data_IF_625391632601
#
_entry.id   IF_625391632601
#
_cell.length_a   1.000
_cell.length_b   1.000
_cell.length_c   1.000
_cell.angle_alpha   90.00
_cell.angle_beta   90.00
_cell.angle_gamma   90.00
#
_symmetry.space_group_name_H-M   'P 1'
#
loop_
_entity.id
_entity.type
_entity.pdbx_description
1 polymer ?
#
# COMPACT_ATOMS: atom_id res chain seq x y z
N UNK A 1 14.17 3.79 1.22
CA UNK A 1 14.84 2.59 1.51
C UNK A 1 16.11 2.01 0.81
N UNK A 2 16.75 1.34 1.12
CA UNK A 2 17.34 0.49 0.40
C UNK A 2 17.23 -0.91 0.48
N UNK A 3 16.12 -1.44 -0.10
CA UNK A 3 15.63 -2.85 -0.06
C UNK A 3 16.39 -3.76 -1.04
N UNK A 4 16.59 -4.82 -0.56
CA UNK A 4 17.45 -5.87 -1.71
C UNK A 4 16.81 -6.35 -2.83
N UNK A 5 17.05 -6.50 -3.92
CA UNK A 5 16.61 -6.77 -5.13
C UNK A 5 15.72 -8.02 -5.01
N UNK A 6 16.80 -8.91 -4.22
CA UNK A 6 15.90 -10.05 -3.68
C UNK A 6 14.84 -10.35 -3.13
N UNK A 7 14.66 -9.52 -2.52
CA UNK A 7 13.40 -8.99 -1.79
C UNK A 7 12.34 -8.72 -2.37
N UNK A 8 11.91 -8.11 -3.39
CA UNK A 8 11.58 -7.50 -4.19
C UNK A 8 10.33 -8.45 -4.95
N UNK A 9 9.31 -9.22 -4.98
CA UNK A 9 8.50 -10.24 -5.67
C UNK A 9 8.75 -10.12 -7.44
N UNK A 10 8.57 -10.98 -8.46
CA UNK A 10 8.58 -10.76 -9.16
C UNK A 10 6.98 -9.86 -10.24
N UNK A 11 6.41 -9.83 -9.41
CA UNK A 11 5.20 -9.11 -9.94
C UNK A 11 5.09 -7.72 -9.27
N UNK A 12 5.86 -7.03 -8.55
CA UNK A 12 5.57 -5.88 -8.28
C UNK A 12 7.48 -5.18 -8.20
N UNK A 13 7.76 -4.05 -7.81
CA UNK A 13 8.43 -2.89 -8.61
C UNK A 13 8.57 -2.09 -7.61
N UNK A 14 9.99 -1.57 -7.35
CA UNK A 14 10.58 -0.25 -6.69
C UNK A 14 10.72 1.27 -7.22
N UNK A 15 10.52 0.79 -8.84
CA UNK A 15 10.72 1.55 -9.58
C UNK A 15 10.13 3.02 -9.61
N UNK A 16 10.40 4.16 -8.87
CA UNK A 16 9.75 5.61 -8.83
C UNK A 16 9.22 6.15 -10.07
N UNK A 17 8.87 5.51 -11.18
CA UNK A 17 8.61 6.08 -11.86
C UNK A 17 7.06 4.75 -12.40
N UNK A 18 6.67 3.44 -12.24
CA UNK A 18 6.13 2.86 -11.61
C UNK A 18 5.11 3.20 -10.52
N UNK A 19 5.96 3.34 -9.15
CA UNK A 19 4.85 3.77 -8.20
C UNK A 19 4.39 5.31 -8.19
N UNK A 20 4.90 6.17 -9.22
CA UNK A 20 3.91 7.31 -9.72
C UNK A 20 4.70 8.40 -8.17
N UNK A 21 6.06 8.01 -7.58
CA UNK A 21 6.05 8.47 -6.63
C UNK A 21 5.98 9.97 -6.42
N UNK A 22 6.69 11.12 -7.57
CA UNK A 22 5.76 12.45 -7.24
C UNK A 22 4.18 12.96 -7.76
N UNK A 23 3.75 11.91 -7.76
CA UNK A 23 2.05 11.99 -8.40
C UNK A 23 0.81 11.41 -7.44
N UNK A 24 1.68 10.15 -6.67
CA UNK A 24 0.94 9.66 -5.82
C UNK A 24 0.82 9.68 -4.50
N UNK A 25 2.10 9.91 -3.96
CA UNK A 25 2.60 9.50 -2.70
C UNK A 25 3.80 10.92 -1.83
N UNK A 26 3.85 11.39 -2.97
CA UNK A 26 4.73 12.83 -2.42
C UNK A 26 3.96 14.34 -2.26
N UNK A 27 4.10 14.90 -1.22
CA UNK A 27 3.20 16.13 -0.80
C UNK A 27 1.94 15.69 0.09
N UNK A 28 1.49 16.80 0.85
CA UNK A 28 0.50 16.15 2.07
C UNK A 28 -0.61 15.93 1.36
N UNK A 29 -1.56 16.77 -0.29
CA UNK A 29 -1.98 16.17 -0.68
C UNK A 29 -2.19 15.21 -2.22
N UNK A 30 -1.50 14.76 -1.94
CA UNK A 30 -1.29 13.40 -2.67
C UNK A 30 -2.71 12.22 -1.99
N UNK A 31 -2.46 11.42 -2.83
CA UNK A 31 -3.65 10.24 -2.78
C UNK A 31 -2.84 9.27 -1.77
N UNK A 32 -1.47 9.17 -1.67
CA UNK A 32 -1.57 8.53 -0.69
C UNK A 32 -1.41 8.91 0.61
N UNK A 33 -1.37 10.17 1.15
CA UNK A 33 -1.15 10.58 2.18
C UNK A 33 -2.70 11.04 2.45
N UNK A 34 -3.56 11.30 1.41
CA UNK A 34 -5.20 10.99 1.74
C UNK A 34 -5.92 9.99 2.23
N UNK A 35 -5.31 8.99 1.50
CA UNK A 35 -5.71 7.54 1.71
C UNK A 35 -4.92 7.27 3.49
N UNK A 36 -4.00 7.49 3.66
CA UNK A 36 -3.18 7.58 4.92
C UNK A 36 -4.44 8.24 5.89
N UNK A 37 -4.85 9.36 5.86
CA UNK A 37 -5.83 10.18 6.46
C UNK A 37 -7.06 9.98 6.66
N UNK A 38 -7.48 9.42 5.79
CA UNK A 38 -8.68 8.40 5.85
C UNK A 38 -8.64 7.28 6.45
N UNK A 39 -8.28 6.62 6.73
CA UNK A 39 -7.98 5.15 7.66
C UNK A 39 -7.34 5.55 9.24
N UNK A 40 -6.74 6.92 9.69
CA UNK A 40 -6.16 7.12 10.67
C UNK A 40 -4.69 6.89 10.61
N UNK A 41 -3.77 6.70 9.38
CA UNK A 41 -2.78 6.03 9.45
C UNK A 41 -1.88 7.36 9.40
N UNK A 42 -0.96 7.90 9.76
CA UNK A 42 -0.01 8.81 9.72
C UNK A 42 1.39 8.70 9.20
N UNK A 43 1.68 9.78 8.25
CA UNK A 43 2.35 9.75 7.11
C UNK A 43 3.03 7.91 6.27
N UNK A 44 2.15 7.85 5.78
CA UNK A 44 2.42 6.27 4.67
C UNK A 44 3.68 7.13 3.58
N UNK A 45 4.45 5.78 3.69
CA UNK A 45 5.60 6.05 2.86
C UNK A 45 5.35 4.67 1.79
N UNK A 46 5.37 4.86 1.16
CA UNK A 46 5.11 3.40 -0.28
C UNK A 46 6.58 2.59 -0.19
N UNK A 47 6.59 1.34 -0.30
CA UNK A 47 7.61 0.62 -0.15
C UNK A 47 8.04 -0.05 -1.47
N UNK A 48 6.47 -0.70 -2.29
CA UNK A 48 6.64 -1.18 -3.80
C UNK A 48 4.80 -0.83 -4.14
N UNK A 49 4.91 -0.98 -5.59
CA UNK A 49 3.67 -1.06 -6.30
C UNK A 49 3.70 -2.15 -7.22
N UNK A 50 2.34 -2.88 -7.40
CA UNK A 50 2.39 -4.47 -8.02
C UNK A 50 2.98 -3.49 -9.68
N UNK A 51 3.53 -4.22 -10.47
CA UNK A 51 4.08 -3.68 -11.65
C UNK A 51 2.71 -3.29 -12.81
N UNK A 52 2.60 -2.11 -13.87
CA UNK A 52 1.98 -2.01 -14.90
C UNK A 52 1.12 -3.35 -15.04
N UNK A 53 2.38 -4.46 -15.74
CA UNK A 53 1.97 -5.49 -16.51
C UNK A 53 1.01 -6.37 -16.20
N UNK A 54 0.98 -6.11 -14.22
CA UNK A 54 -0.35 -7.26 -13.58
C UNK A 54 -1.65 -6.70 -14.15
N UNK A 55 -1.66 -5.28 -14.32
CA UNK A 55 -3.15 -4.98 -14.30
C UNK A 55 -3.84 -4.42 -13.05
N UNK A 56 -3.51 -5.32 -11.75
CA UNK A 56 -3.79 -4.86 -10.68
C UNK A 56 -3.38 -3.81 -10.03
N UNK A 57 -4.05 -2.51 -9.49
CA UNK A 57 -3.10 -1.33 -8.95
C UNK A 57 -3.32 -1.51 -7.40
N UNK A 58 -2.49 -1.90 -6.82
CA UNK A 58 -1.83 -2.66 -5.70
C UNK A 58 -0.69 -1.70 -5.05
N UNK A 59 -0.32 -1.08 -3.85
CA UNK A 59 0.82 -0.34 -3.18
C UNK A 59 0.82 -1.65 -1.83
N UNK A 60 2.13 -1.31 -1.62
CA UNK A 60 2.39 -1.78 -0.47
C UNK A 60 2.99 -0.80 0.43
N UNK A 61 2.74 0.00 1.51
CA UNK A 61 3.30 1.08 2.24
C UNK A 61 3.31 0.72 3.88
N UNK A 62 4.32 1.39 4.35
CA UNK A 62 4.55 1.79 5.75
C UNK A 62 3.43 2.50 6.38
N UNK A 63 3.50 2.62 7.80
CA UNK A 63 2.41 3.48 8.73
C UNK A 63 3.51 3.39 10.03
N UNK A 64 4.20 4.39 10.75
CA UNK A 64 4.95 4.27 11.74
C UNK A 64 5.59 2.53 11.83
N UNK A 65 5.46 1.82 12.44
CA UNK A 65 6.13 0.48 12.74
C UNK A 65 5.28 -0.97 11.55
N UNK A 66 4.27 -0.51 11.24
CA UNK A 66 3.42 -1.41 10.27
C UNK A 66 3.37 -1.56 8.90
N UNK A 67 3.59 -2.18 8.48
CA UNK A 67 2.84 -2.42 6.89
C UNK A 67 1.87 -2.70 6.44
N UNK A 68 1.28 -2.25 5.35
CA UNK A 68 -0.02 -2.26 4.93
C UNK A 68 -0.12 -2.70 3.31
N UNK A 69 -1.36 -2.95 2.75
CA UNK A 69 -1.81 -3.14 1.42
C UNK A 69 -2.33 -2.38 0.95
N UNK A 70 -2.73 -1.40 -0.12
CA UNK A 70 -3.95 -0.50 0.14
C UNK A 70 -4.25 -1.14 -1.93
N UNK A 71 -5.29 -1.61 -1.84
CA UNK A 71 -6.23 -1.77 -3.38
C UNK A 71 -6.29 -0.73 -3.65
N UNK A 72 -5.83 0.12 -4.93
CA UNK A 72 -6.22 1.66 -5.09
C UNK A 72 -7.49 1.32 -6.30
N UNK A 73 -8.00 0.11 -6.32
CA UNK A 73 -9.06 -0.45 -7.39
C UNK A 73 -10.48 -0.15 -6.22
N UNK A 74 -10.32 -0.36 -5.05
CA UNK A 74 -11.67 -0.10 -4.26
C UNK A 74 -11.30 0.64 -3.06
N UNK A 75 -10.26 1.43 -3.11
CA UNK A 75 -9.52 2.18 -2.26
C UNK A 75 -9.61 1.11 -1.03
N UNK A 76 -9.54 0.08 -0.37
CA UNK A 76 -9.60 -0.30 0.75
C UNK A 76 -8.25 -0.88 0.88
N UNK A 77 -7.87 -0.95 2.43
CA UNK A 77 -6.40 -0.98 3.36
C UNK A 77 -6.72 -1.81 4.47
N UNK A 78 -5.08 -2.68 4.20
CA UNK A 78 -5.42 -4.28 4.75
C UNK A 78 -3.99 -4.04 5.39
N UNK A 79 -3.65 -4.37 6.82
CA UNK A 79 -3.06 -3.96 7.64
C UNK A 79 -2.17 -5.63 7.64
N UNK A 80 -1.07 -5.47 7.54
CA UNK A 80 -0.29 -7.03 7.55
C UNK A 80 -0.26 -7.31 8.99
N UNK A 81 -0.98 -8.45 9.44
CA UNK A 81 -0.92 -8.50 10.96
C UNK A 81 0.50 -10.06 11.20
N UNK A 82 0.83 -10.68 9.86
CA UNK A 82 1.61 -11.50 9.99
C UNK A 82 2.17 -11.81 8.55
N UNK A 83 3.51 -12.16 9.09
CA UNK A 83 4.72 -12.00 9.72
C UNK A 83 4.33 -10.15 9.91
N UNK A 84 5.30 -9.97 11.42
CA UNK A 84 5.73 -8.56 11.75
C UNK A 84 6.74 -8.38 10.88
N UNK A 85 7.07 -7.01 10.47
CA UNK A 85 8.22 -6.08 10.12
C UNK A 85 8.45 -6.69 8.68
N UNK A 86 9.26 -5.64 8.16
CA UNK A 86 9.13 -5.79 6.36
C UNK A 86 9.86 -6.40 5.53
N UNK A 87 10.88 -7.10 6.31
CA UNK A 87 11.73 -8.16 5.63
C UNK A 87 11.13 -9.50 5.59
N UNK A 88 10.61 -9.43 6.42
CA UNK A 88 9.94 -10.61 6.74
C UNK A 88 8.48 -10.85 6.24
N UNK A 89 8.23 -10.14 5.84
CA UNK A 89 6.97 -9.82 4.83
C UNK A 89 7.41 -9.55 3.78
N UNK A 90 8.27 -9.34 2.74
CA UNK A 90 8.86 -9.47 1.84
C UNK A 90 9.18 -10.66 1.21
N UNK A 91 10.49 -11.44 2.35
CA UNK A 91 10.66 -12.95 2.52
C UNK A 91 9.11 -13.81 1.82
N UNK A 92 8.12 -13.26 2.70
CA UNK A 92 6.89 -14.40 2.22
C UNK A 92 6.53 -14.25 1.01
N UNK A 93 6.18 -12.63 0.35
CA UNK A 93 5.62 -12.38 0.01
C UNK A 93 6.47 -13.00 -1.81
N UNK A 94 7.50 -13.18 -1.42
CA UNK A 94 8.87 -13.79 -3.00
C UNK A 94 8.37 -15.23 -2.66
N UNK A 95 8.10 -16.09 -1.65
CA UNK A 95 8.30 -17.45 -1.24
C UNK A 95 6.91 -17.86 -1.53
N UNK A 96 5.71 -17.18 -1.06
CA UNK A 96 4.44 -17.73 -0.78
C UNK A 96 3.35 -16.53 -1.92
N UNK A 97 4.03 -15.52 -2.35
CA UNK A 97 2.91 -14.84 -2.66
C UNK A 97 2.47 -13.88 -1.44
N UNK A 98 1.19 -13.51 -1.67
CA UNK A 98 0.64 -12.63 -0.96
C UNK A 98 -0.40 -13.03 0.15
N UNK A 99 -0.71 -14.07 -0.79
CA UNK A 99 -1.70 -15.67 0.12
C UNK A 99 -0.59 -15.69 1.42
N UNK A 100 0.42 -15.73 1.29
CA UNK A 100 1.22 -16.13 2.53
C UNK A 100 1.13 -15.55 3.73
N UNK A 101 0.50 -14.03 3.70
CA UNK A 101 0.26 -13.30 4.63
C UNK A 101 -1.45 -13.06 5.51
N UNK A 102 -1.09 -12.82 6.24
CA UNK A 102 -2.24 -12.64 6.94
C UNK A 102 -2.31 -11.15 7.16
N UNK A 103 -3.87 -10.17 6.34
CA UNK A 103 -3.81 -9.48 6.89
C UNK A 103 -5.39 -9.15 7.36
N UNK A 104 -5.40 -7.80 7.99
CA UNK A 104 -6.94 -7.26 8.38
C UNK A 104 -7.00 -6.09 7.31
N UNK A 105 -8.43 -5.97 7.20
CA UNK A 105 -9.25 -5.00 6.03
C UNK A 105 -9.33 -4.03 7.13
N UNK A 106 -8.90 -2.50 7.05
CA UNK A 106 -8.90 -0.97 7.94
C UNK A 106 -10.98 -0.84 7.62
N UNK A 107 -11.38 -0.58 8.55
CA UNK A 107 -12.53 0.72 8.56
C UNK A 107 -11.96 2.00 8.21
N UNK A 108 -12.30 2.52 7.54
CA UNK A 108 -12.41 4.10 7.65
C UNK A 108 -12.85 4.92 8.78
N UNK A 109 -11.60 5.83 9.38
CA UNK A 109 -12.11 6.47 10.46
C UNK A 109 -12.64 7.78 10.07
N UNK A 110 -13.13 7.95 8.75
CA UNK A 110 -13.59 9.25 8.44
C UNK A 110 -15.24 8.00 7.63
N UNK A 111 -16.57 8.32 7.94
CA UNK A 111 -18.05 7.84 7.18
C UNK A 111 -17.82 8.56 5.80
N UNK A 112 -17.65 7.94 4.50
CA UNK A 112 -18.49 8.48 3.58
C UNK A 112 -19.28 9.28 3.92
N UNK A 113 -19.41 10.55 3.95
CA UNK A 113 -20.38 11.41 3.60
C UNK A 113 -20.83 11.36 2.03
N UNK A 114 -21.29 10.75 1.94
CA UNK A 114 -22.12 10.28 0.26
C UNK A 114 -22.41 11.71 0.04
N UNK A 115 -21.55 13.04 -0.61
CA UNK A 115 -22.19 14.44 -1.23
C UNK A 115 -22.92 13.83 -2.36
N UNK A 116 -24.22 13.79 -1.48
CA UNK A 116 -25.65 13.87 -2.75
C UNK A 116 -25.62 14.65 -3.76
N UNK A 117 -25.08 14.18 -4.96
CA UNK A 117 -25.13 14.71 -6.26
C UNK A 117 -26.82 15.83 -6.34
N UNK A 118 -26.87 17.12 -5.78
CA UNK A 118 -27.87 17.92 -6.00
C UNK A 118 -27.73 17.97 -7.19
N UNK A 119 -28.12 17.55 -8.38
CA UNK A 119 -28.30 18.20 -9.53
C UNK A 119 -29.67 19.36 -10.23
#
# INVERSE_FOLDING_TARGET
MDIPLETIPDEWTTDPAEIQFDLIWEGPESEGQKMGRRFGLSNPQVVMTSKRETGVPGAMFQSGNQCYIWDQMDDSVWQITKPIGLMSILRTIVIKGLKGLKAKELEPVEAYEDEEYNE
#
